data_IF_386083675821
#
_entry.id   IF_386083675821
#
_cell.length_a   1.000
_cell.length_b   1.000
_cell.length_c   1.000
_cell.angle_alpha   90.00
_cell.angle_beta   90.00
_cell.angle_gamma   90.00
#
_symmetry.space_group_name_H-M   'P 1'
#
loop_
_entity.id
_entity.type
_entity.pdbx_description
1 polymer ?
#
# COMPACT_ATOMS: atom_id res chain seq x y z
N UNK A 1 15.74 -29.48 -30.05
CA UNK A 1 14.33 -29.46 -29.09
C UNK A 1 14.61 -30.04 -27.96
N UNK A 2 14.38 -28.88 -26.67
CA UNK A 2 14.62 -28.73 -25.57
C UNK A 2 12.93 -28.95 -24.61
N UNK A 3 12.79 -29.50 -24.38
CA UNK A 3 11.59 -29.71 -23.62
C UNK A 3 11.63 -29.23 -22.29
N UNK A 4 11.38 -27.74 -22.35
CA UNK A 4 10.79 -26.84 -21.38
C UNK A 4 9.88 -27.26 -20.69
N UNK A 5 10.03 -27.93 -19.39
CA UNK A 5 9.54 -28.24 -18.69
C UNK A 5 8.66 -27.44 -17.58
N UNK A 6 7.67 -26.88 -17.80
CA UNK A 6 6.61 -25.90 -16.84
C UNK A 6 6.82 -26.43 -15.57
N UNK A 7 7.68 -26.06 -14.62
CA UNK A 7 7.69 -25.80 -13.54
C UNK A 7 6.94 -24.73 -12.75
N UNK A 8 5.71 -24.57 -12.75
CA UNK A 8 5.24 -23.20 -11.98
C UNK A 8 5.93 -23.82 -10.04
N UNK A 9 6.98 -22.50 -10.31
CA UNK A 9 7.53 -22.46 -8.81
C UNK A 9 7.25 -21.55 -8.16
N UNK A 10 5.27 -22.01 -8.20
CA UNK A 10 4.70 -20.86 -7.20
C UNK A 10 3.92 -22.29 -6.36
N UNK A 11 4.35 -23.41 -6.11
CA UNK A 11 3.93 -23.62 -4.78
C UNK A 11 4.23 -23.07 -3.68
N UNK A 12 3.24 -22.15 -3.14
CA UNK A 12 3.53 -21.84 -1.71
C UNK A 12 3.68 -23.44 -0.72
N UNK A 13 4.86 -22.88 -0.38
CA UNK A 13 5.27 -24.17 0.66
C UNK A 13 3.97 -24.12 1.97
N UNK A 14 3.64 -25.06 2.43
CA UNK A 14 2.53 -25.40 3.15
C UNK A 14 3.19 -24.91 4.52
N UNK A 15 4.13 -25.28 4.79
CA UNK A 15 5.36 -24.64 6.36
C UNK A 15 5.88 -22.54 6.00
N UNK A 16 5.37 -22.31 4.68
CA UNK A 16 5.62 -20.70 4.59
C UNK A 16 3.99 -20.07 5.12
N UNK A 17 3.68 -20.76 6.06
CA UNK A 17 2.80 -19.77 7.32
C UNK A 17 3.22 -18.33 6.76
N UNK A 18 2.15 -17.96 5.32
CA UNK A 18 2.13 -16.26 5.75
C UNK A 18 2.42 -15.73 6.77
N UNK A 19 3.26 -15.16 7.03
CA UNK A 19 3.34 -14.64 8.43
C UNK A 19 2.02 -13.25 8.61
N UNK A 20 1.37 -13.42 8.94
CA UNK A 20 -0.36 -12.48 9.36
C UNK A 20 0.90 -11.05 9.10
N UNK A 21 0.60 -10.49 8.39
CA UNK A 21 1.22 -9.35 8.72
C UNK A 21 0.95 -8.52 9.54
N UNK A 22 2.17 -8.01 10.24
CA UNK A 22 2.34 -7.64 11.68
C UNK A 22 1.30 -6.21 12.00
N UNK A 23 0.09 -6.37 12.93
CA UNK A 23 -0.72 -5.31 13.05
C UNK A 23 -1.03 -4.28 12.14
N UNK A 24 -2.18 -4.37 11.32
CA UNK A 24 -2.67 -3.46 9.91
C UNK A 24 -2.58 -2.02 10.67
N UNK A 25 -1.90 -1.33 10.16
CA UNK A 25 -1.97 0.49 10.25
C UNK A 25 -3.45 0.72 9.59
N UNK A 26 -4.13 1.07 10.13
CA UNK A 26 -5.49 1.39 9.58
C UNK A 26 -5.70 3.07 9.34
N UNK A 27 -5.78 3.64 8.27
CA UNK A 27 -5.84 5.00 8.34
C UNK A 27 -7.11 5.22 7.36
N UNK A 28 -8.08 6.22 7.98
CA UNK A 28 -9.09 6.65 7.28
C UNK A 28 -8.77 8.10 6.19
N UNK A 29 -8.89 8.35 4.90
CA UNK A 29 -8.37 9.28 4.71
C UNK A 29 -9.79 10.25 4.34
N UNK A 30 -9.77 11.28 4.87
CA UNK A 30 -11.15 12.43 4.54
C UNK A 30 -10.93 12.81 3.17
N UNK A 31 -10.09 12.96 2.43
CA UNK A 31 -10.33 13.47 1.39
C UNK A 31 -8.86 13.86 0.66
N UNK A 32 -9.06 14.16 -0.65
CA UNK A 32 -7.92 14.56 -1.35
C UNK A 32 -7.32 16.06 -1.10
N UNK A 33 -8.05 16.91 -0.04
CA UNK A 33 -7.51 18.42 0.44
C UNK A 33 -6.33 18.22 1.18
N UNK A 34 -6.46 17.46 1.92
CA UNK A 34 -5.18 17.04 2.78
C UNK A 34 -4.55 15.56 3.03
N UNK A 35 -3.73 15.71 2.82
CA UNK A 35 -2.71 13.69 2.82
C UNK A 35 -2.64 13.76 4.42
N UNK A 36 -3.12 12.73 4.84
CA UNK A 36 -2.88 12.18 5.99
C UNK A 36 -1.63 12.00 6.65
N UNK A 37 -1.34 12.81 8.06
CA UNK A 37 0.39 12.34 8.19
C UNK A 37 0.35 11.00 9.54
N UNK A 38 0.93 10.37 9.00
CA UNK A 38 1.25 9.26 9.74
C UNK A 38 2.63 9.12 10.53
N UNK A 39 2.52 9.04 11.94
CA UNK A 39 4.10 9.43 12.74
C UNK A 39 3.97 8.11 13.42
N UNK A 40 5.24 7.49 13.57
CA UNK A 40 5.11 6.54 14.23
C UNK A 40 5.25 4.82 13.28
N UNK A 41 4.96 4.54 12.46
CA UNK A 41 4.72 3.62 11.30
C UNK A 41 5.96 2.73 11.16
N UNK A 42 6.46 1.68 11.71
CA UNK A 42 6.99 0.62 11.20
C UNK A 42 6.90 0.06 10.05
N UNK A 43 7.83 -0.27 8.50
CA UNK A 43 7.33 -0.48 7.67
C UNK A 43 8.39 -1.79 7.73
N UNK A 44 8.54 -2.15 8.26
CA UNK A 44 9.40 -3.49 8.69
C UNK A 44 8.32 -4.34 9.26
N UNK A 45 7.31 -3.94 10.62
CA UNK A 45 6.70 -4.54 11.12
C UNK A 45 5.55 -4.41 10.98
N UNK A 46 5.03 -3.59 10.06
CA UNK A 46 3.37 -3.10 9.70
C UNK A 46 3.08 -3.14 8.44
N UNK A 47 2.18 -3.60 8.32
CA UNK A 47 1.49 -3.53 6.86
C UNK A 47 0.61 -2.01 7.31
N UNK A 48 0.53 -1.41 5.73
CA UNK A 48 -0.54 -0.13 5.92
C UNK A 48 -1.52 -0.65 4.78
N UNK A 49 -2.84 0.27 5.71
CA UNK A 49 -4.26 -0.26 5.52
C UNK A 49 -4.83 1.40 5.29
N UNK A 50 -5.21 1.59 4.24
CA UNK A 50 -5.52 3.12 3.65
C UNK A 50 -7.49 2.52 3.26
N UNK A 51 -8.19 3.29 4.17
CA UNK A 51 -9.48 3.33 3.98
C UNK A 51 -10.14 4.56 3.30
N UNK A 52 -10.55 4.92 2.34
CA UNK A 52 -10.52 5.62 1.78
C UNK A 52 -12.05 6.11 1.44
N UNK A 53 -12.27 6.81 2.58
CA UNK A 53 -13.78 7.47 2.90
C UNK A 53 -14.79 8.37 1.79
N UNK A 54 -14.39 8.51 0.40
CA UNK A 54 -15.11 8.89 -0.73
C UNK A 54 -14.10 8.33 -1.72
N UNK A 55 -14.42 7.56 -2.49
CA UNK A 55 -14.03 6.59 -3.21
C UNK A 55 -14.01 7.78 -4.56
N UNK A 56 -14.74 8.23 -5.04
CA UNK A 56 -14.88 9.37 -5.79
C UNK A 56 -14.16 10.73 -5.74
N UNK A 57 -13.76 10.87 -4.64
CA UNK A 57 -12.70 12.34 -4.60
C UNK A 57 -10.94 11.59 -5.04
N UNK A 58 -10.68 10.48 -4.78
CA UNK A 58 -9.76 9.47 -5.46
C UNK A 58 -9.72 9.04 -6.94
N UNK A 59 -10.92 9.47 -7.51
CA UNK A 59 -11.01 9.10 -9.23
C UNK A 59 -11.24 7.69 -9.09
N UNK A 60 -12.01 6.95 -8.03
CA UNK A 60 -11.77 5.63 -8.06
C UNK A 60 -13.52 5.33 -8.96
N UNK A 61 -13.27 4.75 -10.23
CA UNK A 61 -14.15 4.13 -10.91
C UNK A 61 -14.62 2.51 -10.65
N UNK A 62 -15.96 2.15 -10.26
CA UNK A 62 -16.50 1.24 -10.34
C UNK A 62 -15.87 0.68 -11.43
N UNK A 63 -15.36 -1.01 -10.85
CA UNK A 63 -15.00 -1.58 -12.00
C UNK A 63 -13.26 -1.56 -12.22
N UNK A 64 -12.88 -0.46 -11.54
CA UNK A 64 -11.18 -0.54 -11.67
C UNK A 64 -10.63 -0.49 -10.68
N UNK A 65 -9.37 -1.08 -10.12
CA UNK A 65 -8.78 -1.19 -9.75
C UNK A 65 -7.70 0.22 -9.06
N UNK A 66 -7.57 0.51 -7.73
CA UNK A 66 -6.86 1.13 -7.32
C UNK A 66 -5.33 1.19 -7.92
N UNK A 67 -4.60 2.17 -7.97
CA UNK A 67 -3.31 2.07 -8.20
C UNK A 67 -2.94 2.81 -6.95
N UNK A 68 -2.16 1.96 -6.40
CA UNK A 68 -1.09 2.54 -5.28
C UNK A 68 0.52 2.99 -6.11
N UNK A 69 0.81 4.15 -5.60
CA UNK A 69 2.25 4.14 -5.84
C UNK A 69 2.95 4.97 -4.57
N UNK A 70 4.10 4.86 -4.09
CA UNK A 70 4.98 5.37 -2.89
C UNK A 70 6.03 5.44 -3.40
N UNK A 71 6.34 7.28 -3.33
CA UNK A 71 7.53 7.62 -3.48
C UNK A 71 8.17 8.28 -1.95
N UNK A 72 9.21 7.97 -1.67
CA UNK A 72 10.11 8.74 -0.53
C UNK A 72 11.39 10.31 -1.18
N UNK A 73 10.96 11.11 -0.56
CA UNK A 73 11.91 12.23 -0.28
C UNK A 73 13.05 12.00 0.88
N UNK A 74 14.38 11.97 0.26
CA UNK A 74 15.37 11.88 0.81
C UNK A 74 15.65 13.31 2.05
N UNK A 75 14.74 14.53 1.61
CA UNK A 75 15.28 15.53 1.90
C UNK A 75 14.49 15.66 3.10
N UNK A 76 13.26 15.41 3.33
CA UNK A 76 12.58 15.51 4.14
C UNK A 76 11.97 14.20 5.02
N UNK A 77 12.81 13.04 4.83
CA UNK A 77 12.95 11.81 5.13
C UNK A 77 11.65 11.17 5.07
N UNK A 78 10.27 11.81 4.30
CA UNK A 78 8.86 11.78 4.39
C UNK A 78 8.84 10.31 3.19
N UNK A 79 7.94 9.58 3.25
CA UNK A 79 7.28 8.70 2.62
C UNK A 79 5.85 9.08 2.03
N UNK A 80 5.60 9.58 0.57
CA UNK A 80 4.58 9.77 0.27
C UNK A 80 3.49 8.45 -0.53
N UNK A 81 2.62 8.42 0.17
CA UNK A 81 1.57 7.46 -0.70
C UNK A 81 0.45 8.20 -1.64
N UNK A 82 0.52 7.88 -2.71
CA UNK A 82 -0.49 8.63 -4.03
C UNK A 82 -1.79 7.13 -4.21
N UNK A 83 -2.71 7.58 -4.36
CA UNK A 83 -3.49 6.49 -4.55
C UNK A 83 -4.43 7.33 -6.04
N UNK A 84 -4.22 6.48 -7.34
CA UNK A 84 -4.29 7.09 -8.67
C UNK A 84 -3.75 8.79 -8.84
N UNK A 85 -2.64 8.99 -8.49
CA UNK A 85 -1.76 9.84 -8.40
C UNK A 85 -1.94 11.11 -7.51
N UNK A 86 -3.44 10.96 -6.86
CA UNK A 86 -3.84 11.92 -5.89
C UNK A 86 -2.79 11.10 -4.49
N UNK A 87 -2.54 12.11 -3.49
CA UNK A 87 -1.21 11.92 -2.49
C UNK A 87 -2.27 11.95 -1.40
N UNK A 88 -2.33 10.64 -0.91
CA UNK A 88 -3.34 10.03 0.36
C UNK A 88 -2.50 9.96 1.62
N UNK A 89 -1.29 9.99 1.52
CA UNK A 89 -0.84 9.73 3.13
C UNK A 89 0.78 10.33 3.03
N UNK A 90 1.15 10.72 4.05
CA UNK A 90 2.57 11.45 3.95
C UNK A 90 3.24 10.97 5.56
N UNK A 91 4.51 9.79 5.37
CA UNK A 91 4.70 8.88 6.68
C UNK A 91 6.14 9.60 7.00
N UNK A 92 6.80 9.94 8.01
CA UNK A 92 7.46 10.40 8.64
C UNK A 92 8.66 9.12 8.99
N UNK A 93 9.72 8.94 8.27
CA UNK A 93 10.45 7.90 8.55
C UNK A 93 11.30 6.91 6.85
N UNK A 94 11.48 5.96 7.25
CA UNK A 94 12.70 5.28 6.61
C UNK A 94 12.28 5.09 5.34
N UNK A 95 12.60 4.77 3.86
CA UNK A 95 12.14 4.47 2.35
C UNK A 95 11.85 3.12 2.38
N UNK A 96 11.36 2.19 3.50
CA UNK A 96 11.02 0.54 3.44
C UNK A 96 9.76 0.24 2.89
N UNK A 97 8.49 1.51 2.43
CA UNK A 97 7.25 0.92 1.97
C UNK A 97 7.48 0.87 0.83
N UNK A 98 7.30 -0.73 0.02
CA UNK A 98 6.69 -1.09 -0.98
C UNK A 98 5.01 -0.77 -1.43
N UNK A 99 4.72 -0.39 -2.67
CA UNK A 99 3.51 -0.14 -2.62
C UNK A 99 2.75 -2.14 -2.81
N UNK A 100 3.57 -2.54 -2.62
CA UNK A 100 2.78 -4.08 -2.57
C UNK A 100 2.64 -4.47 -0.72
N UNK A 101 2.63 -3.63 0.21
CA UNK A 101 3.00 -3.73 1.53
C UNK A 101 1.61 -2.82 1.90
N UNK A 102 0.98 -2.11 0.96
CA UNK A 102 -0.52 -1.07 1.24
C UNK A 102 -1.25 -1.78 0.37
N UNK A 103 -2.51 -2.33 1.56
CA UNK A 103 -3.79 -2.49 1.33
C UNK A 103 -4.70 -1.07 0.65
N UNK A 104 -5.49 -1.07 0.08
CA UNK A 104 -5.98 0.36 -0.23
C UNK A 104 -8.18 -0.70 -0.34
N UNK A 105 -8.79 0.25 0.41
CA UNK A 105 -10.25 -0.14 1.07
C UNK A 105 -11.10 1.04 0.25
N UNK A 106 -11.68 1.69 -0.56
CA UNK A 106 -12.64 1.96 -1.26
C UNK A 106 -14.12 1.76 0.14
N UNK A 107 -14.42 2.77 1.11
CA UNK A 107 -15.49 2.78 1.68
C UNK A 107 -16.50 3.97 1.28
N UNK A 108 -17.92 3.29 0.83
CA UNK A 108 -18.99 3.33 0.26
C UNK A 108 -20.22 3.85 1.40
#
# INVERSE_FOLDING_TARGET
>A
MTRLQRENLFRPDPDDVAQEPGAYAVFDMPGAEAPARIHGFDPKRDALHLHLLDAALFGLVPGVWPVATVAYDRASKTTAVAVNGVVVALIEGDPALDPADITVTALT
#
